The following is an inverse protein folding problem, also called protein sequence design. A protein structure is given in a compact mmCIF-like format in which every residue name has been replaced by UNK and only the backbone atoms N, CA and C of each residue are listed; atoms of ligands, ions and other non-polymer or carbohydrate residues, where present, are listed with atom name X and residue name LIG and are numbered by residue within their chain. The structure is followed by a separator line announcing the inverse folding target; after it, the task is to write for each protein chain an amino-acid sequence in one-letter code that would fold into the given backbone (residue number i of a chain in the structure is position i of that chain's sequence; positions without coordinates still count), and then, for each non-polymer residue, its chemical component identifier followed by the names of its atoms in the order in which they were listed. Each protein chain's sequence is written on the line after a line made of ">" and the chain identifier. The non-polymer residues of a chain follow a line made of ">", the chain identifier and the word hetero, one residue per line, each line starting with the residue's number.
data_IF_227962640095
#
_entry.id   IF_227962640095
#
_cell.length_a   1.000
_cell.length_b   1.000
_cell.length_c   1.000
_cell.angle_alpha   90.00
_cell.angle_beta   90.00
_cell.angle_gamma   90.00
#
_symmetry.space_group_name_H-M   'P 1'
#
loop_
_entity.id
_entity.type
_entity.pdbx_description
1 polymer ?
#
# COMPACT_ATOMS: atom_id res chain seq x y z
N UNK A 1 -12.35 -24.46 5.38
CA UNK A 1 -11.38 -23.40 5.63
C UNK A 1 -12.32 -22.39 5.94
N UNK A 2 -11.68 -21.43 7.04
CA UNK A 2 -12.26 -20.25 8.09
C UNK A 2 -11.01 -19.40 8.03
N UNK A 3 -11.37 -17.87 8.51
CA UNK A 3 -10.14 -16.90 8.29
C UNK A 3 -9.30 -17.54 9.52
N UNK A 4 -8.10 -17.41 8.86
CA UNK A 4 -6.79 -17.15 9.84
C UNK A 4 -5.73 -16.36 10.08
N UNK A 5 -5.45 -15.83 11.04
CA UNK A 5 -4.89 -14.57 11.47
C UNK A 5 -3.00 -15.17 11.12
N UNK A 6 -2.77 -14.75 10.75
CA UNK A 6 -1.29 -14.84 9.77
C UNK A 6 -0.14 -13.40 10.58
N UNK A 7 1.02 -14.11 10.85
CA UNK A 7 1.88 -13.28 11.38
C UNK A 7 2.60 -12.44 10.27
N UNK A 8 2.97 -10.98 10.56
CA UNK A 8 3.27 -9.94 9.92
C UNK A 8 4.52 -9.38 10.64
N UNK A 9 5.32 -8.66 9.67
CA UNK A 9 6.10 -7.76 10.53
C UNK A 9 5.75 -6.69 10.59
N UNK A 10 5.74 -6.34 11.99
CA UNK A 10 5.45 -4.88 12.64
C UNK A 10 6.41 -3.45 11.81
N UNK A 11 7.46 -3.81 11.66
CA UNK A 11 8.74 -3.21 11.12
C UNK A 11 8.90 -3.00 9.79
N UNK A 12 7.60 -3.58 8.89
CA UNK A 12 7.59 -3.77 7.50
C UNK A 12 7.51 -2.28 7.34
N UNK A 13 8.31 -1.78 6.16
CA UNK A 13 8.59 -0.33 5.46
C UNK A 13 7.12 -0.15 5.09
N UNK A 14 6.84 0.93 5.35
CA UNK A 14 5.44 0.84 3.71
C UNK A 14 5.54 2.45 3.17
N UNK A 15 6.59 3.09 3.75
CA UNK A 15 6.78 4.37 3.39
C UNK A 15 6.26 4.57 1.57
N UNK A 16 6.11 3.53 0.84
CA UNK A 16 6.07 4.16 -0.48
C UNK A 16 4.86 3.69 -0.19
N UNK A 17 3.91 3.38 0.25
CA UNK A 17 2.33 2.38 0.27
C UNK A 17 1.79 3.97 -0.58
N UNK A 18 1.69 5.06 0.05
CA UNK A 18 1.05 6.57 -0.39
C UNK A 18 1.88 7.66 -0.07
N UNK A 19 3.59 7.48 -1.09
CA UNK A 19 4.33 8.23 -1.34
C UNK A 19 4.07 9.68 -1.89
N UNK A 20 3.29 9.88 -2.34
CA UNK A 20 2.97 11.66 -2.11
C UNK A 20 2.20 11.89 -0.77
N UNK A 21 1.51 11.44 0.07
CA UNK A 21 1.09 11.85 1.53
C UNK A 21 1.78 11.61 2.74
N UNK A 22 1.83 12.93 3.17
CA UNK A 22 2.53 12.85 4.28
C UNK A 22 1.66 12.08 5.46
N UNK A 23 1.76 10.46 5.45
CA UNK A 23 1.32 9.99 6.09
C UNK A 23 2.48 8.76 6.94
N UNK A 24 1.84 8.38 8.34
CA UNK A 24 3.00 7.32 8.33
C UNK A 24 1.73 6.09 8.45
N UNK A 25 2.28 4.77 7.72
CA UNK A 25 1.78 3.70 7.72
C UNK A 25 2.30 2.93 8.52
N UNK A 26 1.57 1.71 9.56
CA UNK A 26 2.04 0.66 10.10
C UNK A 26 1.06 -0.54 10.21
N UNK A 27 1.52 -1.65 10.19
CA UNK A 27 0.67 -2.52 10.09
C UNK A 27 0.43 -2.89 10.76
N UNK A 28 -0.88 -3.54 11.06
CA UNK A 28 -1.97 -3.54 12.61
C UNK A 28 -1.74 -4.90 13.16
N UNK A 29 -1.96 -5.76 11.82
CA UNK A 29 -2.50 -7.19 11.86
C UNK A 29 -3.02 -7.91 10.26
N UNK A 30 -2.45 -9.23 10.12
CA UNK A 30 -3.02 -9.54 8.76
C UNK A 30 -3.76 -10.94 8.88
N UNK A 31 -4.78 -10.99 7.92
CA UNK A 31 -5.47 -12.57 7.90
C UNK A 31 -5.86 -13.08 6.71
N UNK A 32 -5.71 -14.45 6.38
CA UNK A 32 -5.61 -15.24 5.39
C UNK A 32 -7.27 -16.19 5.07
N UNK A 33 -7.79 -16.33 3.98
CA UNK A 33 -8.93 -16.71 3.58
C UNK A 33 -8.46 -17.32 2.02
N UNK A 34 -8.30 -18.70 1.79
CA UNK A 34 -7.59 -19.18 0.73
C UNK A 34 -6.53 -18.33 -0.16
N UNK A 35 -6.64 -18.16 -0.93
CA UNK A 35 -5.92 -17.42 -1.97
C UNK A 35 -5.57 -15.46 -1.35
N UNK A 36 -6.54 -15.02 -0.59
CA UNK A 36 -6.51 -13.71 -0.25
C UNK A 36 -5.78 -13.72 1.12
N UNK A 37 -5.17 -12.41 1.24
CA UNK A 37 -4.68 -11.84 2.39
C UNK A 37 -5.01 -10.12 2.69
N UNK A 38 -5.89 -10.18 3.94
CA UNK A 38 -6.37 -9.07 4.22
C UNK A 38 -4.99 -8.49 5.10
N UNK A 39 -4.78 -7.29 5.08
CA UNK A 39 -3.95 -6.55 5.96
C UNK A 39 -4.43 -5.48 6.44
N UNK A 40 -4.48 -5.18 7.90
CA UNK A 40 -4.74 -3.82 8.26
C UNK A 40 -3.42 -3.06 8.22
N UNK A 41 -3.74 -1.91 7.95
CA UNK A 41 -2.63 -0.75 8.01
C UNK A 41 -2.87 0.36 8.72
N UNK A 42 -2.84 0.60 9.65
CA UNK A 42 -2.76 1.91 10.57
C UNK A 42 -2.17 3.19 9.48
N UNK A 43 -3.06 4.45 9.30
CA UNK A 43 -2.47 5.65 8.23
C UNK A 43 -2.58 6.77 9.56
N UNK A 44 -1.99 7.62 10.02
CA UNK A 44 -1.71 8.67 10.46
C UNK A 44 -1.16 9.76 10.14
N UNK A 45 -1.55 11.26 9.78
CA UNK A 45 -1.21 12.27 9.65
C UNK A 45 -0.66 12.57 10.39
N UNK A 46 1.23 13.24 9.39
CA UNK A 46 1.96 14.00 10.37
C UNK A 46 2.12 15.22 10.03
N UNK A 47 1.16 15.79 9.48
CA UNK A 47 0.85 17.52 9.46
C UNK A 47 -0.34 18.27 9.82
N UNK A 48 -0.08 19.39 10.51
CA UNK A 48 -1.43 20.16 10.70
C UNK A 48 -3.04 19.99 9.43
N UNK A 49 -2.74 19.87 8.87
CA UNK A 49 -3.68 19.98 7.41
C UNK A 49 -4.37 19.03 7.64
N UNK A 50 -5.63 18.72 6.94
CA UNK A 50 -6.51 17.54 6.97
C UNK A 50 -5.59 17.05 5.40
N UNK A 51 -5.59 15.72 5.11
CA UNK A 51 -5.43 15.03 4.42
C UNK A 51 -6.92 14.37 3.92
N UNK A 52 -6.81 13.81 2.53
CA UNK A 52 -8.07 13.16 1.66
C UNK A 52 -7.53 12.06 1.27
N UNK A 53 -7.87 10.69 1.58
CA UNK A 53 -7.51 9.89 1.46
C UNK A 53 -8.23 9.03 0.04
N UNK A 54 -7.58 8.57 -1.40
CA UNK A 54 -7.77 8.40 -2.43
C UNK A 54 -6.93 6.93 -2.54
N UNK A 55 -8.13 5.93 -2.84
CA UNK A 55 -7.46 4.47 -3.07
C UNK A 55 -6.59 4.35 -4.42
N UNK A 56 -6.78 4.79 -5.16
CA UNK A 56 -6.04 5.55 -6.34
C UNK A 56 -4.83 5.81 -6.05
N UNK A 57 -4.73 5.84 -5.26
CA UNK A 57 -3.18 6.97 -4.56
C UNK A 57 -2.44 5.78 -4.35
N UNK A 58 -2.72 4.73 -3.66
CA UNK A 58 -2.03 3.13 -3.44
C UNK A 58 -1.13 2.89 -4.20
N UNK A 59 0.29 2.74 -3.59
CA UNK A 59 0.81 1.75 -4.58
C UNK A 59 1.44 0.26 -4.34
N UNK A 60 1.17 -0.22 -4.96
CA UNK A 60 1.56 -1.92 -4.70
C UNK A 60 0.68 -2.88 -5.48
N UNK A 61 0.69 -3.92 -5.45
CA UNK A 61 0.00 -4.87 -6.40
C UNK A 61 -1.28 -5.31 -5.31
N UNK A 62 -2.44 -4.78 -5.43
CA UNK A 62 -3.71 -4.87 -4.35
C UNK A 62 -4.81 -5.20 -5.53
N UNK A 63 -5.54 -6.30 -4.64
CA UNK A 63 -6.89 -6.50 -5.44
C UNK A 63 -8.17 -5.65 -4.98
N UNK A 64 -8.16 -4.73 -3.92
CA UNK A 64 -8.70 -3.75 -3.02
C UNK A 64 -8.26 -3.19 -2.12
N UNK A 65 -8.85 -2.56 -2.03
CA UNK A 65 -8.70 -1.77 -0.58
C UNK A 65 -9.40 -0.69 -0.20
N UNK A 66 -9.65 -0.62 1.25
CA UNK A 66 -10.65 0.10 1.96
C UNK A 66 -10.34 1.18 3.06
N UNK A 67 -10.87 2.14 2.90
CA UNK A 67 -10.91 3.07 4.66
C UNK A 67 -12.22 2.68 5.11
N UNK A 68 -11.24 2.73 6.64
CA UNK A 68 -12.53 2.98 7.48
C UNK A 68 -13.03 4.35 7.55
N UNK A 69 -12.21 5.09 7.49
CA UNK A 69 -12.96 7.29 6.93
C UNK A 69 -11.33 7.36 5.73
N UNK A 70 -12.74 8.04 4.67
CA UNK A 70 -11.90 8.58 3.70
C UNK A 70 -11.27 9.47 3.50
N UNK A 71 -10.69 9.98 5.11
CA UNK A 71 -9.94 11.47 5.22
C UNK A 71 -9.05 11.19 6.71
N UNK A 72 -7.89 12.07 7.01
CA UNK A 72 -7.12 11.92 8.40
C UNK A 72 -7.33 13.81 8.69
N UNK A 73 -7.61 13.94 10.13
CA UNK A 73 -7.64 15.57 10.40
C UNK A 73 -6.23 15.96 10.82
N UNK A 74 -5.86 16.91 11.32
CA UNK A 74 -4.74 17.68 11.52
C UNK A 74 -3.92 16.42 12.51
N UNK A 75 -2.86 16.19 12.37
CA UNK A 75 -2.02 15.30 13.71
C UNK A 75 -2.53 16.10 15.19
N UNK A 76 -2.69 14.83 15.56
CA UNK A 76 -2.89 15.08 17.49
C UNK A 76 -4.33 15.67 17.42
N UNK A 77 -5.47 15.22 16.32
CA UNK A 77 -6.92 15.34 16.26
C UNK A 77 -7.77 13.92 16.31
N UNK A 78 -8.42 13.82 16.95
CA UNK A 78 -8.86 12.41 16.92
C UNK A 78 -8.66 11.22 15.90
N UNK A 79 -9.11 12.58 14.83
CA UNK A 79 -9.63 12.07 13.19
C UNK A 79 -7.94 11.95 12.82
N UNK A 80 -7.31 12.52 13.43
CA UNK A 80 -5.72 11.92 12.67
C UNK A 80 -5.46 10.75 12.26
N UNK A 81 -5.82 9.43 12.55
CA UNK A 81 -5.47 8.11 12.37
C UNK A 81 -6.91 7.50 11.37
N UNK A 82 -6.71 6.68 10.50
CA UNK A 82 -7.20 5.69 10.21
C UNK A 82 -7.19 4.51 10.36
N UNK A 83 -7.65 3.39 10.00
CA UNK A 83 -7.14 2.13 9.03
C UNK A 83 -7.17 2.00 7.58
N UNK A 84 -6.58 1.46 7.29
CA UNK A 84 -6.32 0.89 5.87
C UNK A 84 -6.72 -0.39 5.60
N UNK A 85 -7.92 -1.37 4.64
CA UNK A 85 -7.64 -2.67 4.36
C UNK A 85 -7.12 -3.01 3.14
N UNK A 86 -5.95 -3.29 3.23
CA UNK A 86 -5.22 -4.04 1.81
C UNK A 86 -5.77 -5.42 1.83
N UNK A 87 -6.11 -5.63 0.33
CA UNK A 87 -6.25 -7.51 -0.18
C UNK A 87 -5.51 -7.55 -1.36
N UNK A 88 -4.93 -8.47 -0.45
CA UNK A 88 -3.47 -9.33 -1.94
C UNK A 88 -3.84 -10.44 -2.36
N UNK A 89 -3.25 -10.61 -3.31
CA UNK A 89 -3.66 -12.59 -3.71
C UNK A 89 -2.27 -13.04 -4.15
N UNK A 90 -2.63 -14.31 -3.37
CA UNK A 90 -1.18 -15.32 -3.39
C UNK A 90 -0.22 -15.08 -2.42
N UNK A 91 0.00 -14.08 -1.97
CA UNK A 91 0.81 -13.45 -1.18
C UNK A 91 0.73 -12.55 0.00
N UNK A 92 1.66 -12.23 0.85
CA UNK A 92 1.34 -10.91 1.94
C UNK A 92 1.74 -9.51 1.50
N UNK A 93 1.24 -8.75 2.42
CA UNK A 93 1.47 -7.45 2.16
C UNK A 93 3.17 -7.28 1.53
N UNK A 94 3.85 -7.45 2.29
CA UNK A 94 5.62 -7.68 1.88
C UNK A 94 5.76 -7.95 0.81
N UNK A 95 5.66 -8.95 -0.15
CA UNK A 95 5.42 -9.34 -1.29
C UNK A 95 4.61 -7.83 -2.32
N UNK A 96 4.16 -7.44 -1.90
CA UNK A 96 2.88 -6.62 -2.60
C UNK A 96 3.39 -5.34 -2.78
N UNK A 97 4.15 -4.62 -1.64
CA UNK A 97 4.63 -3.27 -1.88
C UNK A 97 5.84 -3.33 -2.16
N UNK A 98 6.63 -4.78 -2.95
CA UNK A 98 7.93 -4.57 -3.77
C UNK A 98 7.46 -3.95 -5.05
N UNK A 99 7.91 -3.26 -5.35
CA UNK A 99 8.00 -2.78 -7.10
C UNK A 99 8.87 -3.89 -7.65
N UNK A 100 8.21 -4.51 -8.30
CA UNK A 100 9.23 -5.09 -9.48
C UNK A 100 9.08 -4.44 -10.36
N UNK A 101 9.97 -3.89 -10.41
CA UNK A 101 10.22 -3.01 -11.93
C UNK A 101 10.43 -4.26 -12.57
N UNK A 102 9.94 -4.72 -13.77
CA UNK A 102 10.18 -5.25 -14.94
C UNK A 102 11.62 -4.76 -15.16
N UNK A 103 12.60 -5.63 -15.42
CA UNK A 103 13.97 -4.57 -16.19
C UNK A 103 13.64 -4.49 -17.39
N UNK A 104 13.74 -3.02 -17.90
CA UNK A 104 13.32 -2.36 -19.05
C UNK A 104 14.04 -2.97 -19.88
N UNK A 105 13.53 -3.57 -21.19
CA UNK A 105 14.26 -4.29 -21.79
C UNK A 105 15.43 -3.76 -22.55
N UNK A 106 16.86 -3.13 -23.01
CA UNK A 106 17.58 -2.26 -23.07
C UNK A 106 17.26 -2.12 -24.51
N UNK A 107 17.05 -3.39 -25.19
CA UNK A 107 16.68 -3.76 -26.54
C UNK A 107 15.96 -2.95 -27.47
N UNK A 108 14.92 -2.35 -26.83
CA UNK A 108 14.01 -1.94 -27.67
C UNK A 108 14.29 -0.33 -28.12
N UNK A 109 15.35 0.10 -27.81
CA UNK A 109 15.66 1.42 -28.46
C UNK A 109 16.48 1.72 -29.24
N UNK A 110 16.94 0.49 -30.07
CA UNK A 110 18.51 0.34 -31.08
C UNK A 110 17.66 -0.26 -32.54
N UNK A 111 16.58 0.85 -32.97
CA UNK A 111 15.92 -0.11 -34.20
C UNK A 111 15.82 1.19 -34.89
N UNK A 112 15.87 2.47 -34.63
CA UNK A 112 15.44 3.63 -35.55
C UNK A 112 16.43 4.70 -35.92
N UNK A 113 17.01 4.57 -36.61
CA UNK A 113 18.09 5.65 -37.55
C UNK A 113 19.18 5.19 -38.70
N UNK A 114 19.07 5.70 -39.69
CA UNK A 114 19.57 6.36 -40.62
C UNK A 114 19.91 4.89 -41.58
N UNK A 115 19.36 4.89 -42.53
CA UNK A 115 19.71 4.67 -44.21
C UNK A 115 19.35 5.45 -44.83
N UNK A 116 20.44 6.07 -45.28
CA UNK A 116 20.21 7.17 -46.73
C UNK A 116 21.42 6.63 -47.09
#
# INVERSE_FOLDING_TARGET
>A
DGIAQVKIDRSLDLTTLLPTLPVKATPLGAWRLDVFWVTAVKLQNQTAQRVTLDPRELMGEFATAAFQHPYLGPRGDASDTTTLYLVTRGHGLTQATVFSAAPADPRATRGAKHEE
#
